data_IF_373132408399
#
_entry.id   IF_373132408399
#
_cell.length_a   1.000
_cell.length_b   1.000
_cell.length_c   1.000
_cell.angle_alpha   90.00
_cell.angle_beta   90.00
_cell.angle_gamma   90.00
#
_symmetry.space_group_name_H-M   'P 1'
#
loop_
_entity.id
_entity.type
_entity.pdbx_description
1 polymer ?
#
# COMPACT_ATOMS: atom_id res chain seq x y z
N UNK A 1 17.11 13.86 27.56
CA UNK A 1 16.29 13.70 26.27
C UNK A 1 16.45 14.05 25.28
N UNK A 2 17.22 15.34 25.23
CA UNK A 2 17.88 15.89 24.20
C UNK A 2 18.69 15.24 23.10
N UNK A 3 19.42 14.43 24.01
CA UNK A 3 20.42 13.35 23.23
C UNK A 3 19.90 12.35 22.31
N UNK A 4 18.47 11.96 22.98
CA UNK A 4 17.82 10.78 22.21
C UNK A 4 16.83 11.15 21.13
N UNK A 5 16.41 12.28 21.17
CA UNK A 5 15.65 13.32 20.09
C UNK A 5 16.48 13.73 18.74
N UNK A 6 18.01 13.76 19.42
CA UNK A 6 18.89 14.10 18.05
C UNK A 6 19.10 12.48 17.30
N UNK A 7 19.62 11.53 18.06
CA UNK A 7 19.95 10.12 17.75
C UNK A 7 18.24 9.44 16.91
N UNK A 8 17.23 10.19 17.27
CA UNK A 8 15.94 9.59 16.77
C UNK A 8 15.83 10.71 15.46
N UNK A 9 16.02 11.58 15.47
CA UNK A 9 16.03 12.49 14.19
C UNK A 9 17.18 11.98 12.64
N UNK A 10 18.37 11.62 13.37
CA UNK A 10 19.25 10.93 12.58
C UNK A 10 19.16 9.88 11.78
N UNK A 11 18.44 8.73 12.96
CA UNK A 11 17.90 7.41 12.82
C UNK A 11 16.43 7.71 11.46
N UNK A 12 15.66 8.61 11.80
CA UNK A 12 14.57 8.39 10.68
C UNK A 12 15.46 9.10 9.70
N UNK A 13 16.47 10.37 9.72
CA UNK A 13 16.76 10.73 8.27
C UNK A 13 17.69 9.30 7.54
N UNK A 14 18.42 9.13 8.07
CA UNK A 14 18.80 7.54 7.71
C UNK A 14 18.04 6.55 6.96
N UNK A 15 16.90 6.35 7.54
CA UNK A 15 15.84 5.13 7.26
C UNK A 15 15.22 5.75 5.84
N UNK A 16 14.77 7.21 6.06
CA UNK A 16 14.03 7.65 4.45
C UNK A 16 15.47 8.00 3.67
N UNK A 17 15.92 8.18 3.34
CA UNK A 17 17.38 7.96 2.48
C UNK A 17 17.53 6.69 2.09
N UNK A 18 17.49 5.42 2.93
CA UNK A 18 17.44 3.92 2.05
C UNK A 18 16.38 3.48 1.52
N UNK A 19 14.91 4.56 1.54
CA UNK A 19 13.51 3.58 1.58
C UNK A 19 13.75 3.83 -0.15
N UNK A 20 13.08 2.93 -0.62
CA UNK A 20 13.07 2.49 -1.70
C UNK A 20 11.58 2.64 -2.45
N UNK A 21 11.69 3.98 -2.96
CA UNK A 21 10.42 4.66 -3.95
C UNK A 21 9.91 2.68 -5.06
N UNK A 22 8.64 2.79 -4.58
CA UNK A 22 8.13 1.87 -5.63
C UNK A 22 7.67 1.58 -7.44
N UNK A 23 7.98 1.39 -8.13
CA UNK A 23 7.62 2.03 -9.54
C UNK A 23 6.92 1.04 -9.88
N UNK A 24 6.72 -0.19 -10.41
CA UNK A 24 5.75 -1.29 -10.14
C UNK A 24 4.88 -1.70 -9.96
N UNK A 25 3.34 -2.24 -10.42
CA UNK A 25 2.75 -3.31 -10.09
C UNK A 25 3.13 -4.34 -9.33
N UNK A 26 3.88 -5.03 -10.12
CA UNK A 26 4.75 -6.17 -9.84
C UNK A 26 5.32 -5.63 -8.27
N UNK A 27 5.90 -4.65 -7.91
CA UNK A 27 6.91 -4.48 -6.37
C UNK A 27 5.64 -4.63 -5.59
N UNK A 28 4.46 -4.11 -6.02
CA UNK A 28 3.36 -3.67 -5.34
C UNK A 28 2.07 -4.69 -4.96
N UNK A 29 2.28 -6.25 -5.58
CA UNK A 29 1.80 -6.97 -5.97
C UNK A 29 2.33 -8.02 -4.61
N UNK A 30 4.12 -8.39 -5.02
CA UNK A 30 5.33 -8.49 -3.84
C UNK A 30 4.69 -8.31 -2.57
N UNK A 31 4.60 -6.46 -2.43
CA UNK A 31 4.71 -6.41 -0.95
C UNK A 31 3.41 -6.51 -0.83
N UNK A 32 2.16 -6.37 -1.29
CA UNK A 32 0.76 -6.64 -0.75
C UNK A 32 0.62 -8.25 -0.52
N UNK A 33 1.36 -9.43 -1.18
CA UNK A 33 1.75 -10.65 -1.04
C UNK A 33 1.98 -10.81 0.47
N UNK A 34 3.11 -10.33 0.89
CA UNK A 34 3.99 -10.41 2.13
C UNK A 34 3.28 -9.75 3.59
N UNK A 35 1.81 -9.14 3.25
CA UNK A 35 1.45 -8.16 4.15
C UNK A 35 -0.06 -9.21 4.33
N UNK A 36 -0.51 -9.79 3.13
CA UNK A 36 -0.98 -10.81 3.28
C UNK A 36 -0.91 -12.00 3.52
N UNK A 37 0.23 -12.34 4.31
CA UNK A 37 0.45 -13.48 5.31
C UNK A 37 1.14 -14.52 4.19
N UNK A 38 1.35 -14.32 2.38
CA UNK A 38 1.77 -14.98 1.88
C UNK A 38 0.88 -15.15 0.60
N UNK A 39 -0.63 -14.50 0.26
CA UNK A 39 -1.59 -14.51 -0.03
C UNK A 39 -1.57 -13.92 -1.33
N UNK A 40 -1.20 -14.59 -2.28
CA UNK A 40 -0.63 -14.00 -3.79
C UNK A 40 -1.99 -12.89 -4.17
N UNK A 41 -2.93 -14.26 -4.03
CA UNK A 41 -4.50 -13.62 -4.92
C UNK A 41 -4.73 -12.27 -4.27
N UNK A 42 -4.23 -12.24 -3.18
CA UNK A 42 -4.70 -11.00 -2.28
C UNK A 42 -3.44 -9.82 -3.20
N UNK A 43 -2.72 -10.15 -2.73
CA UNK A 43 -1.77 -9.05 -3.14
C UNK A 43 -1.89 -8.47 -4.70
N UNK A 44 -2.02 -9.42 -6.14
CA UNK A 44 -2.48 -9.27 -7.32
C UNK A 44 -3.92 -8.52 -7.42
N UNK A 45 -5.07 -8.49 -6.26
CA UNK A 45 -5.97 -7.51 -6.23
C UNK A 45 -5.59 -6.54 -5.87
N UNK A 46 -4.90 -6.07 -4.53
CA UNK A 46 -4.34 -5.15 -4.14
C UNK A 46 -3.43 -4.38 -5.09
N UNK A 47 -2.72 -4.90 -6.47
CA UNK A 47 -1.92 -4.24 -6.96
C UNK A 47 -2.37 -3.53 -8.25
N UNK A 48 -4.16 -4.72 -8.39
CA UNK A 48 -4.88 -4.12 -9.73
C UNK A 48 -6.00 -2.85 -8.96
N UNK A 49 -6.29 -3.20 -8.12
CA UNK A 49 -6.49 -1.73 -7.37
C UNK A 49 -6.48 -0.46 -7.17
N UNK A 50 -4.59 -0.99 -6.68
CA UNK A 50 -3.88 0.42 -6.82
C UNK A 50 -3.47 0.78 -8.45
N UNK A 51 -3.59 -0.06 -9.35
CA UNK A 51 -3.33 0.30 -10.19
C UNK A 51 -4.72 1.42 -10.83
N UNK A 52 -5.49 0.77 -10.58
CA UNK A 52 -7.06 1.68 -11.47
C UNK A 52 -7.15 3.29 -10.40
N UNK A 53 -6.91 2.90 -9.31
CA UNK A 53 -7.02 4.25 -8.38
C UNK A 53 -6.04 5.21 -8.72
N UNK A 54 -4.81 4.94 -8.66
CA UNK A 54 -3.50 5.56 -9.21
C UNK A 54 -2.92 5.94 -7.67
N UNK A 55 -1.76 6.52 -7.86
CA UNK A 55 -0.87 7.28 -7.01
C UNK A 55 -1.30 7.67 -5.49
N UNK A 56 -2.67 8.77 -5.47
CA UNK A 56 -3.35 9.44 -4.77
C UNK A 56 -4.81 8.98 -4.42
N UNK A 57 -5.27 7.92 -5.12
CA UNK A 57 -6.87 7.42 -4.51
C UNK A 57 -6.66 6.14 -3.51
N UNK A 58 -8.19 6.39 -3.10
CA UNK A 58 -8.34 5.49 -1.62
C UNK A 58 -8.71 4.63 -1.73
N UNK A 59 -8.88 3.40 -1.58
CA UNK A 59 -9.36 2.04 -1.22
C UNK A 59 -10.39 2.00 -0.03
N UNK A 60 -11.70 1.60 -0.28
CA UNK A 60 -12.51 1.56 0.32
C UNK A 60 -13.20 0.07 0.83
N UNK A 61 -12.76 -1.12 1.45
CA UNK A 61 -13.15 -2.21 1.92
C UNK A 61 -15.17 -1.37 2.09
N UNK A 62 -15.96 -2.75 1.53
CA UNK A 62 -17.25 -2.89 2.15
C UNK A 62 -17.59 -4.64 2.35
N UNK A 63 -18.55 -4.51 3.29
CA UNK A 63 -18.62 -6.13 3.20
C UNK A 63 -19.78 -6.44 2.09
N UNK A 64 -19.14 -7.18 1.19
CA UNK A 64 -20.19 -7.57 0.28
C UNK A 64 -21.54 -9.19 0.95
N UNK A 65 -22.56 -8.82 0.60
CA UNK A 65 -23.33 -10.13 0.91
C UNK A 65 -23.31 -11.51 0.33
N UNK A 66 -22.21 -11.62 -1.17
CA UNK A 66 -22.22 -12.45 -1.54
C UNK A 66 -20.61 -12.94 -2.04
N UNK A 67 -20.46 -13.98 -2.33
CA UNK A 67 -19.12 -14.81 -1.98
C UNK A 67 -18.00 -14.48 -2.87
N UNK A 68 -18.25 -13.24 -4.30
CA UNK A 68 -17.43 -12.63 -4.86
C UNK A 68 -16.99 -11.36 -4.11
N UNK A 69 -15.86 -11.10 -4.75
CA UNK A 69 -14.89 -9.94 -4.10
C UNK A 69 -14.66 -9.13 -5.92
N UNK A 70 -15.60 -8.12 -5.79
CA UNK A 70 -16.01 -7.02 -6.77
C UNK A 70 -15.26 -5.76 -7.02
N UNK A 71 -14.27 -5.49 -7.83
CA UNK A 71 -13.47 -3.95 -7.74
C UNK A 71 -14.31 -3.07 -8.53
N UNK A 72 -14.83 -2.09 -8.06
CA UNK A 72 -15.61 -1.09 -8.54
C UNK A 72 -14.50 0.32 -8.50
N UNK A 73 -14.91 1.49 -9.41
CA UNK A 73 -13.62 2.39 -9.45
C UNK A 73 -14.42 3.60 -9.61
N UNK A 74 -14.86 4.31 -8.74
CA UNK A 74 -15.76 5.38 -8.58
C UNK A 74 -14.91 6.59 -8.91
N UNK A 75 -15.19 6.94 -10.06
CA UNK A 75 -14.58 8.28 -10.46
C UNK A 75 -15.44 9.71 -9.53
N UNK A 76 -15.01 10.18 -8.56
CA UNK A 76 -14.97 11.58 -7.42
C UNK A 76 -16.27 10.86 -5.90
N UNK A 77 -15.50 11.45 -5.24
CA UNK A 77 -15.67 12.74 -4.35
C UNK A 77 -14.53 13.46 -3.78
N UNK A 78 -14.94 14.64 -4.24
CA UNK A 78 -14.32 15.88 -3.56
C UNK A 78 -13.88 15.34 -1.92
#
# INVERSE_FOLDING_TARGET
KRGVDMAVSEVVADVVKKAKKIKTSEEVAQVGTISANGEKEIGEMIASAMQKVGNEGVITVEEAKTAETELEVVEGMQ
#
